data_IF_407607666421
#
_entry.id   IF_407607666421
#
_cell.length_a   1.000
_cell.length_b   1.000
_cell.length_c   1.000
_cell.angle_alpha   90.00
_cell.angle_beta   90.00
_cell.angle_gamma   90.00
#
_symmetry.space_group_name_H-M   'P 1'
#
loop_
_entity.id
_entity.type
_entity.pdbx_description
1 polymer ?
#
# COMPACT_ATOMS: atom_id res chain seq x y z
N UNK A 1 67.16 50.56 -16.72
CA UNK A 1 66.96 49.68 -17.79
C UNK A 1 67.46 48.16 -17.62
N UNK A 2 66.53 47.69 -16.84
CA UNK A 2 66.67 45.93 -17.03
C UNK A 2 65.37 45.78 -16.48
N UNK A 3 65.63 44.48 -17.22
CA UNK A 3 65.27 43.32 -17.48
C UNK A 3 63.06 43.27 -17.36
N UNK A 4 62.23 44.01 -17.99
CA UNK A 4 60.57 43.56 -18.68
C UNK A 4 60.47 42.35 -19.01
N UNK A 5 61.84 41.01 -19.30
CA UNK A 5 62.14 39.99 -19.91
C UNK A 5 61.54 38.79 -19.20
N UNK A 6 61.37 38.58 -18.11
CA UNK A 6 60.99 37.80 -17.07
C UNK A 6 59.13 37.92 -17.20
N UNK A 7 58.38 38.64 -17.43
CA UNK A 7 57.37 39.02 -17.22
C UNK A 7 56.63 38.50 -18.49
N UNK A 8 56.97 38.26 -19.51
CA UNK A 8 56.95 38.11 -20.94
C UNK A 8 56.74 36.63 -21.10
N UNK A 9 57.49 35.66 -20.62
CA UNK A 9 57.69 34.19 -20.69
C UNK A 9 56.81 33.60 -19.40
N UNK A 10 56.32 34.20 -18.23
CA UNK A 10 55.22 33.31 -17.57
C UNK A 10 53.70 33.38 -18.53
N UNK A 11 53.30 34.26 -18.82
CA UNK A 11 52.37 34.69 -19.64
C UNK A 11 51.36 33.67 -20.63
N UNK A 12 52.76 33.15 -21.36
CA UNK A 12 52.93 32.68 -22.80
C UNK A 12 52.55 31.09 -22.49
N UNK A 13 52.59 30.60 -21.70
CA UNK A 13 51.93 28.86 -20.75
C UNK A 13 50.49 29.10 -20.33
N UNK A 14 49.56 30.12 -20.00
CA UNK A 14 48.15 30.20 -20.14
C UNK A 14 47.26 29.68 -21.12
N UNK A 15 47.95 29.84 -21.99
CA UNK A 15 46.98 29.98 -23.59
C UNK A 15 46.82 28.78 -23.97
N UNK A 16 47.89 27.77 -23.86
CA UNK A 16 47.62 26.57 -24.95
C UNK A 16 46.56 25.55 -23.62
N UNK A 17 45.93 25.63 -23.14
CA UNK A 17 44.79 25.07 -22.49
C UNK A 17 43.31 25.19 -22.67
N UNK A 18 43.40 25.86 -23.65
CA UNK A 18 41.83 26.51 -24.49
C UNK A 18 41.36 25.85 -25.62
N UNK A 19 41.97 25.26 -26.33
CA UNK A 19 42.33 24.55 -27.89
C UNK A 19 42.11 23.51 -27.69
N UNK A 20 41.53 22.64 -27.18
CA UNK A 20 41.07 21.11 -27.11
C UNK A 20 39.73 21.05 -27.67
N UNK A 21 39.06 21.75 -29.19
CA UNK A 21 37.99 21.24 -29.21
C UNK A 21 38.44 20.36 -30.54
N UNK A 22 38.62 19.32 -30.23
CA UNK A 22 38.45 18.00 -31.24
C UNK A 22 37.34 16.71 -30.80
N UNK A 23 36.03 17.40 -31.45
CA UNK A 23 35.22 16.52 -32.15
C UNK A 23 35.07 15.28 -32.16
N UNK A 24 34.52 15.15 -30.87
CA UNK A 24 34.17 13.50 -31.23
C UNK A 24 32.44 13.57 -31.01
N UNK A 25 32.01 13.15 -32.30
CA UNK A 25 30.80 13.35 -33.17
C UNK A 25 30.25 11.68 -32.87
N UNK A 26 29.50 11.18 -31.12
CA UNK A 26 29.48 9.75 -31.37
C UNK A 26 29.43 9.45 -30.29
N UNK A 27 28.72 10.06 -28.89
CA UNK A 27 27.84 9.43 -28.46
C UNK A 27 27.09 10.50 -27.36
N UNK A 28 25.50 10.46 -28.18
CA UNK A 28 24.80 11.46 -27.52
C UNK A 28 24.44 10.03 -26.82
N UNK A 29 24.31 10.29 -25.46
CA UNK A 29 23.84 9.81 -24.59
C UNK A 29 22.33 9.19 -24.80
N UNK A 30 21.77 8.08 -24.97
CA UNK A 30 21.10 7.90 -25.12
C UNK A 30 20.72 7.31 -23.83
N UNK A 31 19.76 8.20 -23.59
CA UNK A 31 19.00 7.92 -21.87
C UNK A 31 17.76 7.27 -22.70
N UNK A 32 18.53 5.91 -23.02
CA UNK A 32 17.17 5.27 -23.72
C UNK A 32 16.33 5.24 -22.20
N UNK A 33 14.76 5.62 -22.38
CA UNK A 33 14.02 5.86 -21.22
C UNK A 33 13.65 4.39 -20.57
N UNK A 34 14.63 4.85 -19.18
CA UNK A 34 13.87 3.68 -17.87
C UNK A 34 12.78 4.02 -17.81
N UNK A 35 11.98 4.06 -18.68
CA UNK A 35 10.35 4.23 -18.23
C UNK A 35 10.53 3.02 -17.28
N UNK A 36 10.65 3.27 -16.07
CA UNK A 36 10.23 2.79 -14.97
C UNK A 36 9.12 2.82 -14.44
N UNK A 37 8.28 2.98 -15.00
CA UNK A 37 6.89 2.40 -14.73
C UNK A 37 7.11 1.28 -14.10
N UNK A 38 7.09 1.73 -12.82
CA UNK A 38 6.66 0.98 -11.54
C UNK A 38 5.56 0.25 -11.49
N UNK A 39 5.20 -0.97 -12.50
CA UNK A 39 3.56 -1.44 -12.28
C UNK A 39 2.96 -1.37 -10.58
N UNK A 40 2.21 -0.01 -10.87
CA UNK A 40 1.83 0.14 -9.34
C UNK A 40 0.55 -1.06 -9.70
N UNK A 41 0.99 -1.74 -8.49
CA UNK A 41 -0.21 -3.36 -8.47
C UNK A 41 -1.51 -3.08 -8.34
N UNK A 42 -2.93 -3.05 -9.10
CA UNK A 42 -3.78 -2.86 -9.07
C UNK A 42 -3.98 -3.56 -7.04
N UNK A 43 -5.23 -2.90 -6.59
CA UNK A 43 -5.69 -3.14 -5.47
C UNK A 43 -6.18 -4.63 -5.22
N UNK A 44 -7.12 -5.46 -6.31
CA UNK A 44 -7.41 -6.20 -6.70
C UNK A 44 -6.41 -7.32 -7.02
N UNK A 45 -5.69 -7.15 -7.81
CA UNK A 45 -3.82 -7.99 -7.75
C UNK A 45 -3.29 -8.09 -6.63
N UNK A 46 -2.64 -7.27 -5.80
CA UNK A 46 -2.46 -7.26 -4.31
C UNK A 46 -3.42 -7.81 -3.44
N UNK A 47 -4.59 -7.99 -3.41
CA UNK A 47 -6.01 -9.10 -2.70
C UNK A 47 -5.67 -10.43 -3.19
N UNK A 48 -5.10 -10.47 -4.60
CA UNK A 48 -5.30 -12.00 -5.06
C UNK A 48 -4.12 -12.48 -4.80
N UNK A 49 -3.07 -11.71 -4.23
CA UNK A 49 -1.55 -11.88 -4.34
C UNK A 49 -1.31 -12.05 -2.41
N UNK A 50 -1.73 -11.29 -1.68
CA UNK A 50 -1.98 -11.89 -0.39
C UNK A 50 -3.41 -13.02 -0.08
N UNK A 51 -4.33 -13.45 -1.13
CA UNK A 51 -5.08 -14.48 -0.69
C UNK A 51 -4.28 -15.44 -1.56
N UNK A 52 -3.50 -15.74 -2.17
CA UNK A 52 -2.47 -16.80 -2.70
C UNK A 52 -1.46 -16.92 -1.12
N UNK A 53 -1.00 -16.43 -1.04
CA UNK A 53 -0.13 -15.95 0.19
C UNK A 53 -0.52 -16.92 1.81
N UNK A 54 -2.07 -15.93 1.95
CA UNK A 54 -2.45 -16.56 3.14
C UNK A 54 -3.69 -17.53 3.15
N UNK A 55 -4.21 -17.61 2.29
CA UNK A 55 -5.90 -18.29 1.93
C UNK A 55 -5.58 -19.22 2.26
N UNK A 56 -4.85 -20.46 1.82
CA UNK A 56 -4.54 -22.00 2.86
C UNK A 56 -4.76 -21.74 4.51
N UNK A 57 -4.37 -20.43 4.88
CA UNK A 57 -4.29 -20.15 6.56
C UNK A 57 -6.28 -19.58 6.96
N UNK A 58 -7.11 -19.37 6.06
CA UNK A 58 -7.85 -18.67 6.41
C UNK A 58 -9.07 -19.48 5.35
N UNK A 59 -9.97 -19.16 6.84
CA UNK A 59 -11.41 -20.16 6.61
C UNK A 59 -12.28 -19.74 5.42
N UNK A 60 -13.03 -20.77 4.10
CA UNK A 60 -13.60 -20.31 3.19
C UNK A 60 -14.48 -19.50 3.44
N UNK A 61 -14.69 -18.42 3.31
CA UNK A 61 -15.64 -17.45 2.74
C UNK A 61 -17.16 -17.97 2.59
N UNK A 62 -17.69 -17.16 3.18
CA UNK A 62 -19.48 -16.78 3.32
C UNK A 62 -19.48 -15.67 1.74
N UNK A 63 -20.94 -16.04 0.87
CA UNK A 63 -21.00 -14.69 0.03
C UNK A 63 -22.20 -14.07 0.73
N UNK A 64 -22.39 -12.64 0.49
CA UNK A 64 -23.12 -11.58 1.74
C UNK A 64 -24.29 -12.02 1.82
N UNK A 65 -25.54 -12.76 0.00
CA UNK A 65 -26.46 -13.37 0.65
C UNK A 65 -27.21 -13.89 0.97
N UNK A 66 -25.90 -14.75 1.68
CA UNK A 66 -26.05 -15.83 2.61
C UNK A 66 -26.23 -16.00 4.21
N UNK A 67 -26.12 -14.63 4.25
CA UNK A 67 -25.77 -14.42 5.10
C UNK A 67 -27.26 -14.31 6.37
N UNK A 68 -27.74 -14.64 7.40
CA UNK A 68 -28.30 -14.54 8.14
C UNK A 68 -29.04 -13.18 7.64
N UNK A 69 -30.36 -12.74 7.95
CA UNK A 69 -31.14 -11.73 7.75
C UNK A 69 -29.83 -10.58 6.53
N UNK A 70 -29.42 -10.77 5.56
CA UNK A 70 -28.70 -9.96 4.65
C UNK A 70 -28.64 -9.22 4.76
N UNK A 71 -29.98 -8.22 4.70
CA UNK A 71 -30.43 -7.05 5.05
C UNK A 71 -30.85 -5.93 5.66
N UNK A 72 -29.58 -6.76 7.01
CA UNK A 72 -30.14 -6.20 8.69
C UNK A 72 -28.68 -5.36 8.42
N UNK A 73 -28.78 -4.49 9.61
CA UNK A 73 -27.86 -3.45 9.32
C UNK A 73 -26.13 -4.22 9.73
N UNK A 74 -26.23 -5.05 10.49
CA UNK A 74 -25.37 -6.12 11.06
C UNK A 74 -24.58 -6.75 10.31
N UNK A 75 -25.41 -7.01 8.88
CA UNK A 75 -25.22 -8.57 8.01
C UNK A 75 -24.48 -7.21 7.06
N UNK A 76 -24.93 -6.09 6.57
CA UNK A 76 -24.36 -5.25 5.62
C UNK A 76 -23.21 -4.30 6.06
N UNK A 77 -22.86 -4.00 7.71
CA UNK A 77 -21.85 -3.49 8.18
C UNK A 77 -20.47 -5.35 8.20
N UNK A 78 -21.09 -6.09 8.30
CA UNK A 78 -20.43 -6.88 7.89
C UNK A 78 -19.13 -7.49 6.66
N UNK A 79 -20.55 -7.28 5.60
CA UNK A 79 -20.16 -7.58 4.26
C UNK A 79 -19.03 -6.17 4.15
N UNK A 80 -19.56 -5.51 4.41
CA UNK A 80 -18.93 -3.79 4.18
C UNK A 80 -17.14 -3.70 4.78
N UNK A 81 -16.92 -4.09 6.02
CA UNK A 81 -15.67 -4.12 6.56
C UNK A 81 -14.66 -5.57 6.22
N UNK A 82 -15.45 -6.37 6.69
CA UNK A 82 -14.61 -7.95 6.79
C UNK A 82 -14.37 -7.97 5.39
N UNK A 83 -14.81 -7.56 4.56
CA UNK A 83 -14.32 -7.88 2.46
C UNK A 83 -13.04 -7.42 2.46
N UNK A 84 -12.78 -6.36 3.28
CA UNK A 84 -11.59 -5.38 2.36
C UNK A 84 -9.98 -5.96 2.58
N UNK A 85 -10.01 -7.22 3.09
CA UNK A 85 -8.31 -7.84 3.16
C UNK A 85 -8.84 -9.19 3.02
N UNK A 86 -9.47 -10.01 3.38
CA UNK A 86 -9.71 -11.30 3.20
C UNK A 86 -11.31 -12.00 2.80
N UNK A 87 -11.58 -12.78 3.00
CA UNK A 87 -12.58 -13.78 2.41
C UNK A 87 -13.46 -13.34 3.49
N UNK A 88 -15.21 -13.23 3.42
CA UNK A 88 -16.42 -13.03 4.31
C UNK A 88 -16.32 -13.77 5.47
N UNK A 89 -16.38 -13.69 6.51
CA UNK A 89 -16.19 -14.73 7.85
C UNK A 89 -17.70 -14.75 8.04
N UNK A 90 -18.03 -16.11 7.87
CA UNK A 90 -19.65 -16.83 8.42
C UNK A 90 -19.99 -16.74 10.14
N UNK A 91 -20.72 -15.76 9.80
CA UNK A 91 -21.25 -15.87 11.78
C UNK A 91 -21.01 -17.14 12.75
N UNK A 92 -21.08 -18.42 12.28
CA UNK A 92 -21.30 -19.57 12.59
C UNK A 92 -19.55 -20.25 13.12
N UNK A 93 -18.65 -19.45 12.29
CA UNK A 93 -17.62 -19.82 12.83
C UNK A 93 -16.63 -19.29 14.31
N UNK A 94 -17.40 -18.80 14.89
CA UNK A 94 -16.62 -18.30 16.20
C UNK A 94 -17.97 -18.32 17.45
N UNK A 95 -18.22 -18.59 18.79
CA UNK A 95 -19.14 -18.75 19.86
C UNK A 95 -19.65 -17.23 19.78
N UNK A 96 -20.86 -16.70 20.24
CA UNK A 96 -21.21 -15.37 20.72
C UNK A 96 -19.67 -14.86 21.71
N UNK A 97 -19.80 -15.72 22.74
CA UNK A 97 -18.21 -15.24 23.31
C UNK A 97 -17.26 -14.93 22.60
N UNK A 98 -16.55 -15.43 21.63
CA UNK A 98 -15.65 -15.09 21.28
C UNK A 98 -15.59 -14.48 20.28
N UNK A 99 -16.50 -14.03 19.73
CA UNK A 99 -16.72 -13.13 18.33
C UNK A 99 -16.32 -11.49 18.98
N UNK A 100 -16.56 -11.10 20.15
CA UNK A 100 -15.86 -9.55 20.46
C UNK A 100 -14.65 -9.77 20.56
N UNK A 101 -13.65 -10.61 20.82
CA UNK A 101 -12.45 -10.57 20.84
C UNK A 101 -11.67 -10.90 19.27
N UNK A 102 -12.56 -11.57 18.44
CA UNK A 102 -12.15 -11.52 17.15
C UNK A 102 -12.27 -10.26 16.28
N UNK A 103 -13.43 -9.51 16.49
CA UNK A 103 -13.37 -8.45 16.20
C UNK A 103 -12.67 -7.15 16.49
N UNK A 104 -12.26 -7.35 17.62
CA UNK A 104 -11.32 -5.92 18.65
C UNK A 104 -10.22 -6.35 17.79
N UNK A 105 -9.57 -7.48 17.25
CA UNK A 105 -8.20 -7.72 17.12
C UNK A 105 -8.31 -7.02 15.56
N UNK A 106 -9.35 -7.56 14.79
CA UNK A 106 -9.63 -6.84 13.44
C UNK A 106 -10.05 -5.40 13.09
N UNK A 107 -10.67 -4.77 14.33
CA UNK A 107 -10.84 -3.15 14.56
C UNK A 107 -9.13 -2.88 14.72
N UNK A 108 -8.77 -2.93 15.70
CA UNK A 108 -6.92 -2.67 15.56
C UNK A 108 -6.56 -2.75 14.37
N UNK A 109 -6.50 -3.48 13.67
CA UNK A 109 -5.70 -4.19 12.37
C UNK A 109 -6.16 -2.97 11.15
N UNK A 110 -7.53 -2.97 11.14
CA UNK A 110 -8.34 -2.03 10.90
C UNK A 110 -7.90 -0.40 10.39
N UNK A 111 -7.50 0.30 11.81
CA UNK A 111 -6.87 1.29 12.40
C UNK A 111 -5.78 1.48 12.32
N UNK A 112 -4.80 0.34 12.14
CA UNK A 112 -3.10 0.62 12.10
C UNK A 112 -3.22 1.15 10.43
N UNK A 113 -4.26 0.15 9.73
CA UNK A 113 -3.91 0.08 8.03
C UNK A 113 -4.79 1.76 7.97
N UNK A 114 -5.97 2.32 8.20
CA UNK A 114 -6.92 3.16 7.81
C UNK A 114 -5.43 4.48 7.72
N UNK A 115 -5.77 5.45 7.15
CA UNK A 115 -5.02 6.65 6.65
C UNK A 115 -5.14 7.42 8.45
N UNK A 116 -5.60 6.53 9.93
CA UNK A 116 -5.88 7.01 10.78
C UNK A 116 -4.80 6.66 11.74
N UNK A 117 -4.03 5.60 11.22
CA UNK A 117 -2.63 4.96 12.03
C UNK A 117 -1.35 5.20 11.08
N UNK A 118 -0.17 4.84 11.84
CA UNK A 118 1.25 5.13 11.56
C UNK A 118 1.49 4.72 10.36
N UNK A 119 0.72 3.60 9.45
CA UNK A 119 0.53 3.01 8.44
C UNK A 119 0.11 3.58 6.96
N UNK A 120 -0.33 4.95 6.82
CA UNK A 120 -0.85 6.02 6.42
C UNK A 120 -0.83 5.39 4.78
N UNK A 121 0.18 4.52 4.15
CA UNK A 121 0.37 4.42 2.76
C UNK A 121 -0.76 3.24 2.04
N UNK A 122 -1.73 2.94 3.22
CA UNK A 122 -2.49 1.58 3.25
C UNK A 122 -3.94 2.94 2.84
N UNK A 123 -4.01 3.69 1.98
CA UNK A 123 -4.94 5.26 2.56
C UNK A 123 -6.78 4.51 2.51
N UNK A 124 -6.74 3.32 1.84
CA UNK A 124 -8.13 2.54 1.80
C UNK A 124 -8.67 1.93 2.30
N UNK A 125 -8.69 1.55 3.61
CA UNK A 125 -9.12 0.58 4.20
C UNK A 125 -9.98 1.64 5.14
N UNK A 126 -11.02 0.94 5.59
CA UNK A 126 -12.37 2.13 6.56
C UNK A 126 -12.27 0.90 8.07
N UNK A 127 -12.14 1.90 9.04
CA UNK A 127 -12.37 1.04 10.43
C UNK A 127 -13.78 1.62 10.82
N UNK A 128 -14.57 1.04 11.50
CA UNK A 128 -15.93 1.32 11.45
C UNK A 128 -15.53 2.30 12.82
N UNK A 129 -16.74 3.17 13.26
CA UNK A 129 -17.15 3.61 13.90
C UNK A 129 -17.71 3.02 15.56
N UNK A 130 -17.67 3.60 16.45
CA UNK A 130 -17.90 2.58 17.42
C UNK A 130 -19.57 1.79 17.95
N UNK A 131 -20.13 2.86 17.03
CA UNK A 131 -21.75 2.21 17.07
C UNK A 131 -21.84 1.52 16.02
N UNK A 132 -20.86 1.41 14.86
CA UNK A 132 -21.19 0.60 13.90
C UNK A 132 -20.88 -1.37 14.19
N UNK A 133 -19.23 -0.42 15.33
CA UNK A 133 -18.63 -1.63 15.77
C UNK A 133 -19.50 -2.54 16.62
N UNK A 134 -20.38 -2.08 17.35
CA UNK A 134 -21.37 -2.41 18.53
C UNK A 134 -22.64 -3.17 17.32
N UNK A 135 -22.86 -2.99 16.71
CA UNK A 135 -23.92 -2.89 16.03
C UNK A 135 -23.20 -4.54 14.68
N UNK A 136 -22.42 -4.49 14.51
CA UNK A 136 -21.49 -5.34 13.92
C UNK A 136 -21.13 -6.68 14.75
N UNK A 137 -20.96 -6.67 16.37
CA UNK A 137 -20.79 -7.36 17.34
C UNK A 137 -22.04 -7.88 17.59
N UNK A 138 -23.08 -7.39 17.81
CA UNK A 138 -24.45 -7.75 18.20
C UNK A 138 -24.60 -8.48 17.09
N UNK A 139 -24.80 -8.45 15.87
CA UNK A 139 -25.02 -9.28 14.89
C UNK A 139 -24.48 -10.71 14.78
N UNK A 140 -23.38 -11.03 14.73
CA UNK A 140 -21.86 -11.41 14.82
C UNK A 140 -22.14 -12.89 16.09
N UNK A 141 -22.99 -12.54 17.64
CA UNK A 141 -23.14 -13.14 18.79
C UNK A 141 -24.49 -13.43 18.57
N UNK A 142 -25.73 -12.79 17.65
CA UNK A 142 -26.99 -13.26 17.95
C UNK A 142 -27.34 -14.70 16.65
N UNK A 143 -26.26 -14.17 15.47
CA UNK A 143 -26.12 -15.79 14.60
C UNK A 143 -24.81 -17.19 14.80
N UNK A 144 -24.15 -16.56 16.05
CA UNK A 144 -23.24 -17.61 16.69
C UNK A 144 -23.96 -19.01 16.04
N UNK A 145 -22.53 -19.84 16.48
CA UNK A 145 -22.95 -20.86 16.93
C UNK A 145 -22.85 -22.05 17.95
#
# INVERSE_FOLDING_TARGET
>A
MKDNRNLAIGISLLIIGVIGLSILPGMRMTMGGITGGGMLMDRHDMKEMMKGMMGALLPPGINPENLPDPQSTGAQLLAQYCTQCHELPGPGMHTAEEWPSVVDRMNQRMWMMSGQGMMRMMHDIKAPTDNELQALVAYLQRHAR
#
